data_IF_111100477995
#
_entry.id   IF_111100477995
#
_cell.length_a   1.000
_cell.length_b   1.000
_cell.length_c   1.000
_cell.angle_alpha   90.00
_cell.angle_beta   90.00
_cell.angle_gamma   90.00
#
_symmetry.space_group_name_H-M   'P 1'
#
loop_
_entity.id
_entity.type
_entity.pdbx_description
1 polymer ?
#
# COMPACT_ATOMS: atom_id res chain seq x y z
N UNK A 1 -8.96 -57.44 -46.62
CA UNK A 1 -7.83 -57.80 -47.59
C UNK A 1 -7.65 -59.44 -47.60
N UNK A 2 -7.62 -59.77 -48.74
CA UNK A 2 -7.03 -61.47 -48.78
C UNK A 2 -5.87 -61.36 -48.04
N UNK A 3 -5.95 -62.29 -46.89
CA UNK A 3 -4.95 -62.89 -46.39
C UNK A 3 -3.47 -63.28 -47.55
N UNK A 4 -3.01 -62.60 -48.17
CA UNK A 4 -2.21 -63.31 -49.27
C UNK A 4 -0.93 -63.96 -48.39
N UNK A 5 -0.86 -65.02 -48.29
CA UNK A 5 0.10 -65.86 -47.94
C UNK A 5 2.06 -65.75 -48.82
N UNK A 6 2.23 -65.02 -48.36
CA UNK A 6 3.38 -64.19 -48.71
C UNK A 6 4.35 -65.43 -49.32
N UNK A 7 4.78 -66.25 -48.17
CA UNK A 7 6.00 -66.93 -47.98
C UNK A 7 5.32 -68.03 -49.04
N UNK A 8 4.01 -68.90 -48.81
CA UNK A 8 3.59 -69.41 -50.05
C UNK A 8 4.07 -69.57 -51.46
N UNK A 9 3.69 -68.00 -51.99
CA UNK A 9 3.98 -67.07 -52.76
C UNK A 9 5.80 -67.26 -53.30
N UNK A 10 6.11 -66.82 -52.13
CA UNK A 10 8.15 -67.34 -52.42
C UNK A 10 8.39 -68.65 -52.89
N UNK A 11 8.00 -69.34 -51.89
CA UNK A 11 8.40 -70.77 -51.94
C UNK A 11 7.50 -71.06 -53.54
N UNK A 12 6.46 -71.18 -53.93
CA UNK A 12 6.28 -71.40 -55.12
C UNK A 12 6.78 -70.79 -56.41
N UNK A 13 7.59 -69.38 -56.37
CA UNK A 13 8.09 -68.63 -57.34
C UNK A 13 9.57 -68.62 -57.42
N UNK A 14 9.64 -69.23 -56.41
CA UNK A 14 11.41 -70.02 -55.93
C UNK A 14 11.75 -70.82 -57.25
N UNK A 15 12.96 -71.18 -57.83
CA UNK A 15 13.45 -72.28 -58.37
C UNK A 15 13.40 -73.29 -57.81
N UNK A 16 12.84 -74.23 -58.29
CA UNK A 16 12.68 -75.67 -57.93
C UNK A 16 14.03 -76.52 -58.20
N UNK A 17 14.26 -77.28 -56.85
CA UNK A 17 15.47 -78.05 -56.51
C UNK A 17 15.79 -79.28 -57.84
N UNK A 18 16.37 -79.55 -58.41
CA UNK A 18 16.57 -80.43 -59.24
C UNK A 18 16.56 -81.90 -58.13
N UNK A 19 15.52 -82.64 -59.08
CA UNK A 19 15.03 -83.85 -58.24
C UNK A 19 15.86 -84.92 -57.94
N UNK A 20 15.92 -85.78 -57.57
CA UNK A 20 16.22 -87.39 -57.08
C UNK A 20 16.11 -88.65 -57.74
N UNK A 21 17.09 -89.13 -57.98
CA UNK A 21 16.05 -90.26 -58.59
C UNK A 21 15.62 -91.16 -57.82
N UNK A 22 14.24 -91.58 -58.15
CA UNK A 22 13.49 -92.66 -57.34
C UNK A 22 13.90 -93.94 -57.37
N UNK A 23 14.95 -94.15 -58.30
CA UNK A 23 15.77 -95.61 -58.03
C UNK A 23 16.83 -96.04 -57.37
N UNK A 24 17.55 -94.77 -57.45
CA UNK A 24 18.79 -94.56 -56.97
C UNK A 24 19.67 -93.63 -56.06
N UNK A 25 18.48 -92.69 -56.08
CA UNK A 25 18.62 -91.44 -54.72
C UNK A 25 19.96 -90.44 -55.65
N UNK A 26 20.48 -90.87 -56.57
CA UNK A 26 21.10 -89.46 -57.27
C UNK A 26 20.66 -88.59 -57.84
N UNK A 27 21.57 -87.26 -57.72
CA UNK A 27 20.78 -86.23 -58.07
C UNK A 27 20.87 -86.17 -59.95
N UNK A 28 19.18 -85.54 -60.40
CA UNK A 28 19.09 -85.84 -61.70
C UNK A 28 19.81 -85.33 -62.71
N UNK A 29 20.16 -85.27 -64.59
CA UNK A 29 20.53 -84.15 -65.20
C UNK A 29 19.73 -83.91 -65.86
N UNK A 30 19.39 -82.34 -66.23
CA UNK A 30 18.32 -82.27 -67.51
C UNK A 30 18.55 -82.64 -68.79
N UNK A 31 17.50 -83.29 -69.27
CA UNK A 31 17.67 -83.99 -70.61
C UNK A 31 17.11 -83.14 -71.56
N UNK A 32 16.14 -82.25 -71.30
CA UNK A 32 15.37 -81.85 -72.02
C UNK A 32 14.37 -80.07 -71.55
N UNK A 33 14.89 -78.88 -71.80
CA UNK A 33 13.93 -77.62 -71.63
C UNK A 33 13.06 -77.30 -72.73
N UNK A 34 11.69 -77.22 -72.11
CA UNK A 34 11.08 -77.11 -73.11
C UNK A 34 9.97 -75.89 -72.53
N UNK A 35 10.40 -74.38 -72.46
CA UNK A 35 9.53 -73.24 -72.01
C UNK A 35 9.67 -73.78 -70.43
N UNK A 36 8.54 -73.80 -69.63
CA UNK A 36 8.19 -74.08 -67.84
C UNK A 36 8.42 -76.01 -68.15
N UNK A 37 8.20 -76.44 -69.03
CA UNK A 37 8.77 -78.32 -68.26
C UNK A 37 10.40 -77.97 -68.64
N UNK A 38 10.66 -78.58 -67.94
CA UNK A 38 12.17 -79.52 -67.99
C UNK A 38 11.82 -81.19 -67.17
N UNK A 39 12.35 -81.72 -68.36
CA UNK A 39 12.69 -83.08 -68.48
C UNK A 39 13.88 -83.45 -67.03
N UNK A 40 14.18 -84.20 -66.62
CA UNK A 40 15.07 -84.81 -65.57
C UNK A 40 15.11 -86.45 -65.71
N UNK A 41 16.70 -86.50 -65.82
CA UNK A 41 16.69 -88.04 -66.10
C UNK A 41 17.77 -88.52 -65.69
N UNK A 42 17.93 -89.85 -65.02
CA UNK A 42 19.19 -90.61 -64.30
C UNK A 42 19.84 -91.14 -65.61
N UNK A 43 20.85 -90.13 -65.97
CA UNK A 43 22.08 -90.87 -67.05
C UNK A 43 22.76 -92.14 -66.63
N UNK A 44 22.82 -91.89 -64.79
CA UNK A 44 24.13 -92.83 -64.11
C UNK A 44 25.87 -92.39 -64.85
N UNK A 45 25.59 -91.49 -65.13
CA UNK A 45 26.69 -90.62 -66.11
C UNK A 45 27.84 -89.59 -64.96
N UNK A 46 28.49 -90.15 -64.69
CA UNK A 46 29.46 -89.49 -63.61
C UNK A 46 30.92 -88.53 -64.92
N UNK A 47 30.61 -87.39 -64.36
CA UNK A 47 31.57 -86.77 -65.32
C UNK A 47 33.07 -86.51 -64.86
N UNK A 48 33.75 -86.49 -64.98
CA UNK A 48 35.50 -86.98 -64.80
C UNK A 48 36.71 -86.25 -65.64
N UNK A 49 38.01 -85.95 -65.56
CA UNK A 49 39.00 -85.28 -66.55
C UNK A 49 38.87 -86.05 -67.77
N UNK A 50 38.62 -87.45 -67.47
CA UNK A 50 38.77 -88.57 -68.75
C UNK A 50 37.50 -88.80 -69.17
N UNK A 51 36.36 -87.88 -68.79
CA UNK A 51 34.95 -87.80 -69.80
C UNK A 51 34.01 -88.25 -69.06
N UNK A 52 32.66 -88.79 -69.74
CA UNK A 52 31.76 -89.17 -69.39
C UNK A 52 31.49 -90.85 -69.18
N UNK A 53 31.64 -91.37 -68.34
CA UNK A 53 31.56 -92.76 -68.38
C UNK A 53 30.16 -92.94 -67.25
N UNK A 54 29.85 -94.21 -67.43
CA UNK A 54 28.27 -94.73 -66.98
C UNK A 54 28.56 -96.00 -65.83
N UNK A 55 28.08 -95.99 -64.60
CA UNK A 55 28.39 -97.23 -63.65
C UNK A 55 27.74 -98.53 -64.21
N UNK A 56 28.30 -99.76 -63.81
CA UNK A 56 28.83 -100.78 -64.58
C UNK A 56 27.30 -101.22 -65.08
N UNK A 57 26.56 -101.63 -66.15
CA UNK A 57 25.53 -101.79 -66.48
C UNK A 57 24.49 -101.02 -67.18
N UNK A 58 24.82 -99.67 -67.28
CA UNK A 58 24.22 -99.10 -67.47
C UNK A 58 24.76 -98.03 -68.85
N UNK A 59 24.12 -97.52 -69.34
CA UNK A 59 24.07 -96.99 -70.94
C UNK A 59 23.37 -95.43 -71.24
N UNK A 60 23.61 -94.74 -72.29
CA UNK A 60 22.65 -93.22 -72.18
C UNK A 60 21.41 -93.94 -72.33
N UNK A 61 20.75 -94.10 -72.67
CA UNK A 61 19.17 -94.99 -72.70
C UNK A 61 18.53 -96.52 -72.39
N UNK A 62 19.93 -96.32 -71.25
CA UNK A 62 19.57 -97.58 -71.03
C UNK A 62 17.62 -97.80 -69.71
N UNK A 63 17.12 -98.73 -69.31
CA UNK A 63 15.56 -99.14 -68.60
C UNK A 63 16.04 -98.25 -67.53
N UNK A 64 16.98 -97.58 -66.63
CA UNK A 64 17.02 -96.98 -65.96
C UNK A 64 16.68 -95.71 -65.94
N UNK A 65 17.22 -95.00 -67.04
CA UNK A 65 17.28 -93.79 -67.62
C UNK A 65 16.11 -93.41 -68.28
N UNK A 66 14.68 -94.82 -68.95
CA UNK A 66 13.86 -94.49 -68.83
C UNK A 66 12.74 -94.38 -68.17
N UNK A 67 13.02 -95.19 -67.43
CA UNK A 67 12.12 -95.44 -65.73
C UNK A 67 12.42 -94.16 -64.79
N UNK A 68 13.50 -93.50 -64.85
CA UNK A 68 13.93 -92.68 -64.37
C UNK A 68 13.41 -91.12 -64.84
N UNK A 69 12.53 -91.09 -66.00
CA UNK A 69 12.61 -89.98 -66.31
C UNK A 69 11.37 -88.90 -65.57
N UNK A 70 11.50 -88.01 -64.94
CA UNK A 70 10.37 -87.05 -64.74
C UNK A 70 10.64 -85.67 -65.36
N UNK A 71 9.54 -84.95 -65.47
CA UNK A 71 8.73 -84.03 -65.89
C UNK A 71 8.52 -82.86 -65.02
N UNK A 72 9.40 -81.54 -64.47
CA UNK A 72 8.88 -81.08 -63.61
C UNK A 72 8.70 -79.66 -64.18
N UNK A 73 7.19 -78.89 -63.66
CA UNK A 73 6.91 -77.93 -64.24
C UNK A 73 7.45 -76.52 -63.58
N UNK A 74 8.76 -76.33 -63.70
CA UNK A 74 9.21 -74.63 -63.03
C UNK A 74 8.45 -73.78 -63.46
N UNK A 75 8.19 -73.19 -62.59
CA UNK A 75 7.06 -72.13 -62.31
C UNK A 75 7.77 -70.55 -62.18
N UNK A 76 9.05 -70.88 -61.45
CA UNK A 76 10.00 -70.11 -61.20
C UNK A 76 9.97 -68.33 -61.62
N UNK A 77 10.12 -67.41 -61.44
CA UNK A 77 9.85 -66.19 -61.66
C UNK A 77 10.65 -65.08 -60.84
N UNK A 78 11.66 -64.67 -61.13
CA UNK A 78 12.44 -64.09 -59.87
C UNK A 78 11.24 -62.53 -60.31
N UNK A 79 11.18 -61.95 -61.14
CA UNK A 79 9.88 -60.76 -60.87
C UNK A 79 9.33 -60.40 -59.98
N UNK A 80 8.73 -61.86 -60.17
CA UNK A 80 7.22 -61.55 -59.19
C UNK A 80 8.21 -61.75 -57.36
N UNK A 81 9.33 -62.51 -57.17
CA UNK A 81 9.96 -62.49 -55.92
C UNK A 81 10.69 -61.12 -55.65
N UNK A 82 11.24 -60.34 -56.77
CA UNK A 82 11.68 -59.00 -56.81
C UNK A 82 10.27 -57.91 -56.12
N UNK A 83 9.21 -58.28 -56.31
CA UNK A 83 8.09 -57.18 -56.06
C UNK A 83 7.55 -57.81 -54.52
N UNK A 84 7.57 -59.18 -54.55
CA UNK A 84 7.61 -59.07 -52.62
C UNK A 84 8.13 -58.52 -51.97
N UNK A 85 9.92 -58.20 -52.22
CA UNK A 85 10.72 -57.88 -51.71
C UNK A 85 10.13 -56.36 -51.44
N UNK A 86 10.12 -55.79 -52.28
CA UNK A 86 9.34 -54.25 -52.78
C UNK A 86 8.55 -53.87 -51.56
N UNK A 87 7.23 -55.33 -51.97
CA UNK A 87 6.03 -55.22 -50.97
C UNK A 87 6.19 -54.98 -49.62
N UNK A 88 7.24 -55.76 -49.28
CA UNK A 88 7.54 -55.96 -48.16
C UNK A 88 8.15 -55.09 -47.84
N UNK A 89 9.18 -54.50 -47.94
CA UNK A 89 10.08 -52.76 -47.89
C UNK A 89 9.16 -51.64 -47.57
N UNK A 90 7.51 -51.55 -48.18
CA UNK A 90 6.43 -50.97 -48.69
C UNK A 90 5.74 -50.88 -47.38
N UNK A 91 5.50 -52.07 -46.92
CA UNK A 91 4.72 -52.53 -45.78
C UNK A 91 5.44 -51.88 -44.50
N UNK A 92 6.83 -52.41 -44.47
CA UNK A 92 7.40 -51.85 -43.23
C UNK A 92 7.63 -50.47 -43.24
N UNK A 93 7.93 -49.70 -44.12
CA UNK A 93 7.67 -47.92 -44.12
C UNK A 93 6.26 -47.44 -43.90
N UNK A 94 5.02 -48.14 -44.64
CA UNK A 94 3.91 -47.81 -43.59
C UNK A 94 3.81 -48.33 -42.09
N UNK A 95 4.05 -48.77 -41.47
CA UNK A 95 4.08 -49.00 -40.26
C UNK A 95 4.59 -48.69 -39.77
N UNK A 96 6.22 -47.87 -40.11
CA UNK A 96 6.81 -46.56 -39.28
C UNK A 96 6.18 -45.46 -39.48
N UNK A 97 5.10 -45.44 -40.20
CA UNK A 97 4.92 -44.21 -40.85
C UNK A 97 3.68 -43.74 -39.99
N UNK A 98 2.85 -45.15 -39.82
CA UNK A 98 1.80 -44.96 -38.73
C UNK A 98 2.01 -44.84 -37.72
N UNK A 99 3.52 -45.37 -36.93
CA UNK A 99 4.01 -44.54 -35.88
C UNK A 99 4.13 -43.84 -35.55
N UNK A 100 4.61 -43.21 -36.27
CA UNK A 100 5.55 -41.68 -36.38
C UNK A 100 4.18 -40.50 -36.46
N UNK A 101 2.99 -40.99 -37.24
CA UNK A 101 1.49 -40.25 -37.04
C UNK A 101 0.54 -40.44 -36.00
N UNK A 102 1.03 -41.77 -35.16
CA UNK A 102 0.63 -41.82 -33.80
C UNK A 102 1.31 -41.12 -32.73
N UNK A 103 2.64 -41.32 -32.63
CA UNK A 103 3.74 -40.14 -31.76
C UNK A 103 3.24 -38.56 -32.24
N UNK A 104 3.03 -37.75 -33.51
CA UNK A 104 2.71 -36.94 -33.85
C UNK A 104 1.47 -36.66 -33.33
N UNK A 105 0.40 -37.13 -33.56
CA UNK A 105 -1.27 -37.19 -32.52
C UNK A 105 -1.12 -37.14 -31.03
N UNK A 106 -0.35 -37.47 -30.56
CA UNK A 106 0.12 -38.09 -29.01
C UNK A 106 0.41 -36.45 -28.73
N UNK A 107 1.66 -36.02 -29.46
CA UNK A 107 2.56 -34.83 -29.17
C UNK A 107 1.76 -33.53 -29.38
N UNK A 108 0.38 -33.32 -30.87
CA UNK A 108 0.02 -32.37 -30.86
C UNK A 108 -0.95 -32.17 -29.79
N UNK A 109 -2.02 -33.30 -29.07
CA UNK A 109 -2.86 -33.65 -28.32
C UNK A 109 -2.35 -32.48 -26.97
N UNK A 110 -1.06 -33.15 -26.70
CA UNK A 110 -0.10 -32.68 -25.35
C UNK A 110 -0.01 -30.76 -25.66
N UNK A 111 0.24 -30.33 -26.49
CA UNK A 111 0.69 -29.52 -26.75
C UNK A 111 -0.63 -28.62 -26.59
N UNK A 112 -1.86 -28.87 -27.46
CA UNK A 112 -3.15 -28.24 -27.20
C UNK A 112 -3.69 -28.23 -26.13
N UNK A 113 -3.53 -28.76 -25.08
CA UNK A 113 -3.67 -29.06 -23.33
C UNK A 113 -3.00 -27.72 -23.01
N UNK A 114 -2.01 -28.05 -23.16
CA UNK A 114 -1.25 -26.61 -22.73
C UNK A 114 -1.54 -25.27 -22.61
N UNK A 115 -1.55 -25.42 -24.64
CA UNK A 115 -1.83 -24.15 -25.15
C UNK A 115 -3.64 -23.58 -24.10
N UNK A 116 -4.17 -24.53 -24.10
CA UNK A 116 -5.49 -23.78 -23.43
C UNK A 116 -5.39 -23.97 -21.81
N UNK A 117 -4.48 -24.25 -21.37
CA UNK A 117 -3.70 -24.05 -19.79
C UNK A 117 -3.23 -22.98 -20.02
N UNK A 118 -2.24 -22.60 -20.67
CA UNK A 118 -1.90 -20.94 -20.91
C UNK A 118 -2.74 -19.71 -21.67
N UNK A 119 -4.17 -20.28 -22.20
CA UNK A 119 -4.83 -19.24 -22.72
C UNK A 119 -5.45 -19.00 -21.34
N UNK A 120 -5.66 -19.33 -20.67
CA UNK A 120 -6.56 -19.94 -19.03
C UNK A 120 -5.99 -19.10 -18.20
N UNK A 121 -4.70 -19.23 -18.19
CA UNK A 121 -3.71 -18.32 -16.97
C UNK A 121 -3.64 -16.95 -17.65
N UNK A 122 -3.32 -16.67 -18.73
CA UNK A 122 -3.47 -15.30 -19.76
C UNK A 122 -4.82 -14.66 -19.52
N UNK A 123 -6.16 -15.15 -19.39
CA UNK A 123 -6.85 -14.97 -19.28
C UNK A 123 -7.46 -14.34 -17.76
N UNK A 124 -7.19 -15.21 -16.57
CA UNK A 124 -7.17 -14.86 -15.10
C UNK A 124 -6.25 -13.95 -14.63
N UNK A 125 -4.97 -13.40 -15.66
CA UNK A 125 -4.22 -12.91 -14.90
C UNK A 125 -4.86 -11.43 -15.79
N UNK A 126 -5.28 -11.29 -16.72
CA UNK A 126 -5.66 -10.27 -17.43
C UNK A 126 -6.86 -9.31 -16.12
N UNK A 127 -7.69 -10.42 -15.97
CA UNK A 127 -8.57 -9.77 -15.17
C UNK A 127 -8.06 -9.77 -13.27
N UNK A 128 -7.41 -10.02 -13.51
CA UNK A 128 -6.77 -9.87 -11.69
C UNK A 128 -6.10 -8.33 -11.99
N UNK A 129 -5.39 -7.83 -13.13
CA UNK A 129 -5.16 -6.47 -13.41
C UNK A 129 -6.50 -5.70 -12.98
N UNK A 130 -6.98 -5.88 -14.22
CA UNK A 130 -8.22 -4.86 -14.14
C UNK A 130 -8.76 -5.05 -12.86
N UNK A 131 -8.97 -5.57 -11.67
CA UNK A 131 -9.80 -5.75 -10.71
C UNK A 131 -8.55 -5.55 -9.91
N UNK A 132 -7.60 -5.44 -9.91
CA UNK A 132 -6.68 -3.99 -9.31
C UNK A 132 -6.25 -2.99 -9.93
N UNK A 133 -6.44 -2.95 -10.74
CA UNK A 133 -6.46 -1.07 -11.23
C UNK A 133 -7.60 -0.50 -10.82
N UNK A 134 -9.15 -0.96 -10.90
CA UNK A 134 -9.99 -0.50 -10.24
C UNK A 134 -9.94 -0.24 -8.55
N UNK A 135 -9.36 -1.40 -8.25
CA UNK A 135 -8.80 -1.09 -6.53
C UNK A 135 -8.03 0.19 -6.50
N UNK A 136 -7.69 0.17 -7.41
CA UNK A 136 -6.67 1.22 -7.03
C UNK A 136 -6.92 2.72 -7.47
N UNK A 137 -7.89 2.64 -7.95
CA UNK A 137 -8.65 3.97 -8.91
C UNK A 137 -9.74 4.62 -7.74
N UNK A 138 -10.39 3.40 -6.84
CA UNK A 138 -11.15 3.58 -5.93
C UNK A 138 -10.43 4.49 -4.33
N UNK A 139 -9.16 3.70 -4.66
CA UNK A 139 -8.03 4.14 -3.36
C UNK A 139 -7.59 5.60 -3.91
N UNK A 140 -7.14 6.07 -4.88
CA UNK A 140 -7.02 7.10 -5.22
C UNK A 140 -8.15 8.47 -5.09
N UNK A 141 -9.87 8.03 -5.84
CA UNK A 141 -10.71 9.07 -5.17
C UNK A 141 -10.37 9.14 -3.83
N UNK A 142 -10.72 8.41 -2.91
CA UNK A 142 -10.51 8.15 -1.34
C UNK A 142 -9.37 9.36 -0.87
N UNK A 143 -8.28 9.11 -1.57
CA UNK A 143 -7.40 9.92 -1.17
C UNK A 143 -7.11 11.43 -1.58
N UNK A 144 -7.85 11.79 -3.26
CA UNK A 144 -7.81 13.04 -3.40
C UNK A 144 -9.28 13.78 -2.71
N UNK A 145 -10.16 12.65 -1.82
CA UNK A 145 -11.44 13.34 -1.09
C UNK A 145 -10.93 13.71 0.50
N UNK A 146 -9.97 13.15 0.93
CA UNK A 146 -9.57 13.02 2.10
C UNK A 146 -8.51 14.40 2.41
N UNK A 147 -7.52 14.30 1.17
CA UNK A 147 -7.11 15.51 1.06
C UNK A 147 -7.74 16.83 0.81
N UNK A 148 -8.71 17.10 0.45
CA UNK A 148 -9.73 18.11 -0.03
C UNK A 148 -10.12 18.28 0.97
N UNK A 149 -10.67 17.34 1.87
CA UNK A 149 -11.73 17.57 3.62
C UNK A 149 -10.35 18.44 4.25
N UNK A 150 -9.10 17.60 4.41
CA UNK A 150 -8.07 18.14 5.36
C UNK A 150 -7.77 19.56 4.28
N UNK A 151 -7.93 20.15 3.59
CA UNK A 151 -7.60 21.38 3.04
C UNK A 151 -8.90 22.01 3.80
N UNK A 152 -9.61 21.82 3.49
CA UNK A 152 -11.24 22.66 4.05
C UNK A 152 -11.21 22.66 5.49
N UNK A 153 -10.63 21.95 5.94
CA UNK A 153 -10.88 21.99 7.39
C UNK A 153 -9.63 22.71 8.28
N UNK A 154 -8.29 22.85 7.19
CA UNK A 154 -7.61 23.85 7.62
C UNK A 154 -7.64 25.12 7.62
N UNK A 155 -8.39 25.50 6.44
CA UNK A 155 -9.26 26.71 5.73
C UNK A 155 -9.75 27.41 7.09
N UNK A 156 -10.71 26.47 7.44
CA UNK A 156 -11.57 26.89 8.89
C UNK A 156 -11.14 27.04 9.64
N UNK A 157 -10.00 26.22 10.23
CA UNK A 157 -9.38 26.51 11.55
C UNK A 157 -8.54 27.87 11.93
N UNK A 158 -7.97 28.02 10.50
CA UNK A 158 -7.32 29.33 10.28
C UNK A 158 -8.04 30.40 10.52
N UNK A 159 -9.48 30.49 9.53
CA UNK A 159 -10.57 31.10 9.83
C UNK A 159 -10.85 31.73 11.28
N UNK A 160 -10.83 30.35 12.20
CA UNK A 160 -11.59 30.90 13.69
C UNK A 160 -10.25 31.26 14.66
N UNK A 161 -8.51 30.65 13.93
CA UNK A 161 -7.52 31.35 14.99
C UNK A 161 -7.47 32.97 14.43
N UNK A 162 -8.27 33.60 13.58
CA UNK A 162 -7.76 34.42 12.94
C UNK A 162 -8.52 35.91 13.65
N UNK A 163 -10.10 35.00 13.34
CA UNK A 163 -10.93 35.75 14.06
C UNK A 163 -10.72 35.54 15.71
N UNK A 164 -9.99 34.41 16.52
CA UNK A 164 -9.74 34.88 17.69
C UNK A 164 -8.73 35.46 18.23
N UNK A 165 -7.84 35.36 17.46
CA UNK A 165 -6.35 36.46 17.22
C UNK A 165 -6.79 37.81 17.56
N UNK A 166 -8.23 38.34 16.67
CA UNK A 166 -8.19 39.53 16.65
C UNK A 166 -8.95 40.04 17.84
N UNK A 167 -9.48 39.03 18.06
CA UNK A 167 -11.10 39.41 19.42
C UNK A 167 -9.83 39.41 20.48
N UNK A 168 -9.01 39.10 20.55
CA UNK A 168 -7.99 38.97 21.83
C UNK A 168 -6.91 40.59 21.79
N UNK A 169 -6.87 40.71 20.63
CA UNK A 169 -5.97 42.18 20.36
C UNK A 169 -6.85 43.03 20.89
N UNK A 170 -8.51 43.20 20.38
CA UNK A 170 -9.41 43.99 20.80
C UNK A 170 -9.42 44.26 22.33
N UNK A 171 -9.28 42.96 22.89
CA UNK A 171 -9.68 43.17 24.30
C UNK A 171 -8.27 43.34 25.14
N UNK A 172 -7.15 43.24 24.28
CA UNK A 172 -5.55 43.48 25.32
C UNK A 172 -5.98 44.80 24.92
N UNK A 173 -6.06 45.73 24.07
CA UNK A 173 -6.02 46.77 23.80
C UNK A 173 -6.91 47.69 24.71
N UNK A 174 -8.54 47.02 25.04
CA UNK A 174 -9.31 47.58 26.33
C UNK A 174 -9.14 47.55 27.46
N UNK A 175 -8.54 46.43 27.53
CA UNK A 175 -7.78 45.87 29.26
C UNK A 175 -6.45 47.33 29.29
N UNK A 176 -5.39 47.85 28.75
CA UNK A 176 -4.64 48.85 27.93
C UNK A 176 -5.41 49.80 28.84
N UNK A 177 -6.56 50.35 27.92
CA UNK A 177 -7.01 51.49 28.14
C UNK A 177 -7.74 51.87 29.71
N UNK A 178 -8.74 50.45 29.79
CA UNK A 178 -8.59 50.76 31.43
C UNK A 178 -7.96 50.96 32.37
N UNK A 179 -6.83 50.13 32.46
CA UNK A 179 -5.46 50.32 33.28
C UNK A 179 -4.59 51.51 33.25
N UNK A 180 -4.31 51.88 32.33
CA UNK A 180 -4.16 53.68 32.11
C UNK A 180 -5.72 54.83 33.05
N UNK A 181 -6.50 54.03 33.05
CA UNK A 181 -7.80 54.96 33.38
C UNK A 181 -7.66 54.73 34.44
N UNK A 182 -7.61 53.50 35.40
CA UNK A 182 -7.42 53.26 37.07
C UNK A 182 -6.60 53.82 37.27
N UNK A 183 -5.12 53.54 36.77
CA UNK A 183 -3.90 54.49 37.62
C UNK A 183 -3.83 56.23 37.41
N UNK A 184 -4.75 56.86 36.26
CA UNK A 184 -5.40 57.77 36.84
C UNK A 184 -5.86 58.33 37.64
N UNK A 185 -6.99 58.02 37.85
CA UNK A 185 -8.21 58.01 38.95
C UNK A 185 -7.43 57.68 40.10
N UNK A 186 -6.72 56.69 40.62
CA UNK A 186 -5.54 56.50 41.53
C UNK A 186 -5.37 57.41 42.15
N UNK A 187 -4.11 58.60 41.09
CA UNK A 187 -3.28 59.26 41.29
C UNK A 187 -4.40 60.58 42.21
N UNK A 188 -5.25 60.72 41.18
CA UNK A 188 -6.74 61.84 41.46
C UNK A 188 -6.52 61.80 43.03
N UNK A 189 -7.57 60.60 43.42
CA UNK A 189 -7.79 59.81 44.03
C UNK A 189 -6.57 60.33 45.72
N UNK A 190 -5.52 59.66 45.60
CA UNK A 190 -4.45 60.16 46.61
C UNK A 190 -4.29 61.88 46.97
N UNK A 191 -4.38 62.61 45.54
CA UNK A 191 -3.98 63.73 45.70
C UNK A 191 -5.39 64.69 46.25
N UNK A 192 -6.40 64.08 45.87
CA UNK A 192 -7.41 64.46 47.21
C UNK A 192 -7.46 64.33 48.06
N UNK A 193 -6.49 63.01 48.93
CA UNK A 193 -6.83 62.62 50.43
C UNK A 193 -5.48 62.92 50.93
N UNK A 194 -4.82 63.59 50.04
CA UNK A 194 -3.25 64.78 50.78
C UNK A 194 -3.77 66.29 50.64
N UNK A 195 -4.71 66.39 50.14
CA UNK A 195 -5.17 67.98 50.21
C UNK A 195 -6.45 67.89 51.65
N UNK A 196 -7.51 67.12 51.70
CA UNK A 196 -8.64 67.32 52.71
C UNK A 196 -7.19 66.74 53.83
N UNK A 197 -6.27 65.70 54.12
CA UNK A 197 -5.70 65.54 55.37
C UNK A 197 -4.67 67.19 55.47
N UNK A 198 -4.01 68.25 54.63
CA UNK A 198 -3.98 69.67 54.87
C UNK A 198 -5.17 70.38 55.80
N UNK A 199 -5.93 70.31 54.76
CA UNK A 199 -7.35 70.96 55.23
C UNK A 199 -7.81 70.15 56.84
N UNK A 200 -7.60 69.44 56.99
CA UNK A 200 -8.22 68.95 58.29
C UNK A 200 -6.89 69.30 59.38
N UNK A 201 -5.96 69.22 58.99
CA UNK A 201 -4.58 69.83 59.98
C UNK A 201 -4.75 70.89 60.43
N UNK A 202 -5.30 72.10 59.10
CA UNK A 202 -5.54 73.26 59.82
C UNK A 202 -6.69 73.45 60.54
N UNK A 203 -7.87 72.97 60.10
CA UNK A 203 -8.77 72.63 61.01
C UNK A 203 -8.51 72.56 62.34
N UNK A 204 -7.98 71.33 62.92
CA UNK A 204 -7.23 71.45 64.22
C UNK A 204 -6.32 72.47 64.83
N UNK A 205 -5.47 72.69 63.70
CA UNK A 205 -5.13 74.04 63.95
C UNK A 205 -5.90 75.27 64.94
N UNK A 206 -6.65 75.49 64.11
CA UNK A 206 -7.55 76.42 64.23
C UNK A 206 -8.16 76.13 65.36
N UNK A 207 -8.98 74.93 65.45
CA UNK A 207 -9.76 75.00 66.76
C UNK A 207 -8.71 75.04 68.09
N UNK A 208 -7.73 74.28 68.04
CA UNK A 208 -6.64 74.52 69.29
C UNK A 208 -6.40 75.87 69.34
N UNK A 209 -6.75 76.68 68.34
CA UNK A 209 -6.33 78.38 68.57
C UNK A 209 -7.56 79.05 69.18
N UNK A 210 -8.57 78.37 68.73
CA UNK A 210 -9.81 78.78 69.03
C UNK A 210 -10.10 78.66 70.57
N UNK A 211 -9.73 77.16 71.13
CA UNK A 211 -9.72 76.85 72.38
C UNK A 211 -8.75 77.36 73.04
N UNK A 212 -7.71 78.03 72.98
CA UNK A 212 -6.99 78.46 73.40
C UNK A 212 -7.17 80.01 73.78
N UNK A 213 -7.65 80.28 72.88
CA UNK A 213 -8.64 82.06 73.19
C UNK A 213 -9.52 82.17 73.61
N UNK A 214 -10.46 80.62 74.13
CA UNK A 214 -11.59 80.86 74.79
C UNK A 214 -11.23 80.23 76.16
N UNK A 215 -10.31 80.00 76.30
CA UNK A 215 -9.02 79.91 78.08
C UNK A 215 -8.66 80.92 78.29
N UNK A 216 -8.28 81.97 77.58
CA UNK A 216 -7.76 83.39 78.12
C UNK A 216 -9.01 84.13 79.00
N UNK A 217 -8.41 84.35 80.29
CA UNK A 217 -9.47 85.52 81.01
C UNK A 217 -8.47 86.89 80.87
N UNK A 218 -8.95 87.45 80.90
CA UNK A 218 -8.66 89.41 80.81
C UNK A 218 -8.55 89.47 82.41
N UNK A 219 -7.63 89.97 82.71
CA UNK A 219 -7.17 90.61 84.12
C UNK A 219 -8.25 92.08 84.00
N UNK A 220 -8.97 92.23 85.02
CA UNK A 220 -9.04 93.60 85.04
C UNK A 220 -9.23 93.44 86.64
N UNK A 221 -8.40 94.20 87.26
CA UNK A 221 -8.45 94.35 88.64
C UNK A 221 -9.54 95.20 89.72
N UNK A 222 -10.20 94.45 90.26
CA UNK A 222 -11.72 94.74 91.25
C UNK A 222 -10.81 95.40 92.82
N UNK A 223 -10.52 96.81 92.42
CA UNK A 223 -10.35 97.99 93.53
C UNK A 223 -11.36 98.16 94.51
N UNK A 224 -11.34 98.19 95.32
CA UNK A 224 -12.37 98.97 96.17
C UNK A 224 -12.17 100.62 96.01
N UNK A 225 -13.33 101.69 96.46
CA UNK A 225 -13.22 102.58 96.03
C UNK A 225 -12.09 103.54 97.03
N UNK A 226 -12.06 102.47 98.66
CA UNK A 226 -10.71 103.56 99.09
C UNK A 226 -9.50 103.26 98.41
N UNK A 227 -9.11 102.24 98.17
CA UNK A 227 -7.81 101.55 97.05
C UNK A 227 -7.68 102.61 95.88
N UNK A 228 -8.88 102.94 95.39
CA UNK A 228 -8.72 104.06 94.21
C UNK A 228 -8.38 105.27 94.88
N UNK A 229 -9.40 105.94 95.71
CA UNK A 229 -8.94 106.56 96.23
C UNK A 229 -7.41 107.13 96.96
N UNK A 230 -6.98 106.15 97.35
CA UNK A 230 -5.49 105.79 97.55
C UNK A 230 -4.87 106.44 96.50
N UNK A 231 -4.88 106.09 95.01
CA UNK A 231 -4.12 105.72 93.96
C UNK A 231 -4.24 107.14 93.28
N UNK A 232 -5.39 107.67 93.50
CA UNK A 232 -6.11 109.07 92.47
C UNK A 232 -6.15 110.08 93.35
N UNK A 233 -5.39 110.56 94.37
CA UNK A 233 -5.65 111.47 95.07
C UNK A 233 -6.34 112.09 96.07
N UNK A 234 -7.23 111.04 96.81
CA UNK A 234 -8.68 111.15 97.54
C UNK A 234 -9.71 111.71 97.12
N UNK A 235 -9.75 111.79 95.88
CA UNK A 235 -10.76 112.38 95.65
C UNK A 235 -12.64 111.26 95.51
N UNK A 236 -13.24 111.20 96.06
CA UNK A 236 -14.16 110.01 96.46
C UNK A 236 -15.05 110.42 94.98
N UNK A 237 -15.67 111.00 94.55
CA UNK A 237 -16.55 111.04 93.54
C UNK A 237 -15.81 111.02 92.39
N UNK A 238 -14.38 110.37 92.13
CA UNK A 238 -13.73 109.97 91.02
C UNK A 238 -13.25 108.56 91.48
N UNK A 239 -13.10 108.03 92.54
CA UNK A 239 -12.88 106.94 93.12
C UNK A 239 -14.56 105.90 92.48
N UNK A 240 -16.00 107.00 93.16
CA UNK A 240 -16.97 105.85 92.62
C UNK A 240 -17.18 105.95 91.29
N UNK A 241 -16.99 107.06 90.59
CA UNK A 241 -17.38 107.41 88.95
C UNK A 241 -15.86 106.02 88.56
N UNK A 242 -15.36 105.76 88.74
CA UNK A 242 -14.16 104.73 88.25
C UNK A 242 -14.34 103.22 88.81
N UNK A 243 -15.02 103.13 90.04
CA UNK A 243 -15.30 101.80 90.21
C UNK A 243 -16.75 101.05 89.49
N UNK A 244 -17.88 101.89 89.32
CA UNK A 244 -18.31 101.86 88.37
C UNK A 244 -18.33 101.84 86.75
N UNK A 245 -17.39 102.94 86.40
CA UNK A 245 -17.19 102.39 85.10
C UNK A 245 -16.26 101.30 85.15
N UNK A 246 -15.59 100.58 86.07
CA UNK A 246 -14.89 99.25 85.91
C UNK A 246 -15.44 98.32 85.78
N UNK A 247 -16.50 98.38 86.77
CA UNK A 247 -17.99 97.58 86.56
C UNK A 247 -18.27 97.03 85.66
N UNK A 248 -18.92 98.30 84.57
CA UNK A 248 -19.70 97.99 83.34
C UNK A 248 -18.93 97.78 82.61
N UNK A 249 -17.23 98.09 82.69
CA UNK A 249 -16.72 97.49 81.78
C UNK A 249 -16.84 95.64 81.63
N UNK A 250 -16.24 95.44 82.87
CA UNK A 250 -16.47 93.68 82.87
C UNK A 250 -17.67 93.43 83.04
N UNK A 251 -19.03 94.10 83.11
CA UNK A 251 -20.16 93.51 82.75
C UNK A 251 -20.69 93.35 81.18
N UNK A 252 -19.65 94.52 80.71
CA UNK A 252 -19.94 94.52 78.62
C UNK A 252 -18.67 93.40 78.50
N UNK A 253 -17.91 92.91 79.00
CA UNK A 253 -16.97 91.92 78.54
C UNK A 253 -17.51 90.55 78.80
N UNK A 254 -18.42 90.39 80.17
CA UNK A 254 -18.75 88.97 80.25
C UNK A 254 -19.84 88.76 79.51
N UNK A 255 -20.96 89.86 79.10
CA UNK A 255 -21.99 89.57 78.08
C UNK A 255 -21.31 89.68 76.73
N UNK A 256 -20.39 89.99 76.26
CA UNK A 256 -19.40 89.52 75.44
C UNK A 256 -18.76 87.60 75.35
N UNK A 257 -18.95 87.20 76.39
CA UNK A 257 -18.59 85.90 76.40
C UNK A 257 -16.95 85.54 76.88
N UNK A 258 -16.60 86.63 77.42
CA UNK A 258 -14.84 85.92 77.25
C UNK A 258 -14.61 86.33 79.24
N UNK A 259 -13.97 85.62 79.57
CA UNK A 259 -13.81 85.40 81.02
C UNK A 259 -12.65 86.51 81.55
N UNK A 260 -12.92 86.71 82.86
CA UNK A 260 -12.51 87.98 83.46
C UNK A 260 -11.76 87.51 84.94
N UNK A 261 -10.99 87.78 85.28
CA UNK A 261 -9.69 86.97 86.28
C UNK A 261 -10.63 87.82 87.52
N UNK A 262 -10.95 86.42 88.36
CA UNK A 262 -11.33 86.58 89.21
C UNK A 262 -13.35 86.26 89.48
N UNK A 263 -13.56 85.10 88.69
CA UNK A 263 -14.31 84.41 88.80
C UNK A 263 -13.48 83.68 90.34
#
# INVERSE_FOLDING_TARGET
>A
MSNIDKQALRERYSPKPVPECHICGEEMTIQRMSASRITYGCTGATYDDKGCHYAEGRSIADDHYEQSRVTVVDVSDPDVLALLDELDKKQQYIKLRDQENEDIALTVGKLRVELEHYKSREERVTKLVLDNSTSWDVLYEKLEAAEKRIAEQREYYEGVIADGSKRIAELEKGHQEAAKQINSWRRLAKQNIAERGKDISELEAARQRIAELEARTVNLSKLSVGEVMHLSGFSRDYAEGWCAGNDNAIHEIRAAGIKVKGE
#
